data_IF_723924562817
#
_entry.id   IF_723924562817
#
_cell.length_a   1.000
_cell.length_b   1.000
_cell.length_c   1.000
_cell.angle_alpha   90.00
_cell.angle_beta   90.00
_cell.angle_gamma   90.00
#
_symmetry.space_group_name_H-M   'P 1'
#
loop_
_entity.id
_entity.type
_entity.pdbx_description
1 polymer ?
#
# COMPACT_ATOMS: atom_id res chain seq x y z
N UNK A 1 -2.40 -4.45 -18.38
CA UNK A 1 -1.48 -4.08 -18.00
C UNK A 1 -1.59 -5.17 -16.29
N UNK A 2 -0.81 -5.65 -15.85
CA UNK A 2 -0.80 -5.99 -14.31
C UNK A 2 -0.09 -5.04 -13.31
N UNK A 3 -0.35 -5.49 -12.28
CA UNK A 3 0.62 -4.46 -11.39
C UNK A 3 -0.28 -3.04 -11.42
N UNK A 4 -1.48 -2.65 -11.63
CA UNK A 4 -1.65 -1.21 -12.12
C UNK A 4 -2.34 -1.10 -10.37
N UNK A 5 -1.62 -1.02 -9.59
CA UNK A 5 -1.76 -0.08 -8.76
C UNK A 5 -0.72 0.47 -7.93
N UNK A 6 -1.05 1.11 -6.18
CA UNK A 6 0.16 1.48 -5.67
C UNK A 6 1.35 0.85 -5.60
N UNK A 7 1.18 -0.69 -5.05
CA UNK A 7 2.38 -1.83 -4.60
C UNK A 7 1.15 -3.46 -4.91
N UNK A 8 2.01 -3.99 -6.03
CA UNK A 8 3.05 -3.43 -7.18
C UNK A 8 2.07 -2.35 -8.01
N UNK A 9 3.23 -1.32 -8.57
CA UNK A 9 2.54 -0.29 -9.67
C UNK A 9 3.19 0.78 -9.70
N UNK A 10 2.74 2.03 -8.86
CA UNK A 10 3.03 3.38 -9.36
C UNK A 10 4.64 3.47 -8.24
N UNK A 11 4.43 2.69 -7.40
CA UNK A 11 5.84 2.36 -6.64
C UNK A 11 7.27 1.90 -7.20
N UNK A 12 6.59 1.09 -7.75
CA UNK A 12 7.59 -0.02 -9.10
C UNK A 12 8.07 1.20 -10.23
N UNK A 13 7.38 2.18 -10.81
CA UNK A 13 8.23 2.98 -11.62
C UNK A 13 8.70 4.02 -10.90
N UNK A 14 8.55 4.64 -9.54
CA UNK A 14 9.29 5.03 -8.57
C UNK A 14 10.72 4.52 -8.57
N UNK A 15 10.69 3.08 -8.00
CA UNK A 15 12.18 2.36 -7.40
C UNK A 15 12.90 2.59 -9.29
N UNK A 16 12.07 1.90 -9.91
CA UNK A 16 12.91 1.92 -11.36
C UNK A 16 13.73 3.08 -11.29
N UNK A 17 13.11 4.03 -11.64
CA UNK A 17 13.51 5.13 -11.73
C UNK A 17 15.06 5.95 -10.73
N UNK A 18 14.68 5.81 -9.70
CA UNK A 18 15.58 5.20 -8.57
C UNK A 18 16.71 4.29 -9.11
N UNK A 19 16.50 3.30 -9.24
CA UNK A 19 17.63 2.12 -9.78
C UNK A 19 18.44 1.96 -11.27
N UNK A 20 18.02 3.42 -11.91
CA UNK A 20 18.42 3.48 -13.14
C UNK A 20 19.75 4.82 -12.72
N UNK A 21 19.44 5.21 -11.63
CA UNK A 21 20.31 6.80 -11.29
C UNK A 21 21.11 5.65 -10.11
N UNK A 22 20.93 4.76 -8.85
CA UNK A 22 21.88 4.12 -7.80
C UNK A 22 21.65 2.79 -8.13
N UNK A 23 22.42 2.27 -9.37
CA UNK A 23 22.61 0.67 -9.87
C UNK A 23 22.87 0.16 -8.77
N UNK A 24 22.52 -1.37 -8.67
CA UNK A 24 23.31 -2.25 -7.50
C UNK A 24 23.59 -1.42 -6.03
N UNK A 25 22.46 -0.60 -5.69
CA UNK A 25 21.91 -0.25 -4.41
C UNK A 25 20.74 -0.75 -3.81
N UNK A 26 20.94 -1.32 -2.32
CA UNK A 26 19.54 -1.47 -2.04
C UNK A 26 18.75 -0.51 -1.44
N UNK A 27 17.67 0.07 -1.91
CA UNK A 27 16.30 0.42 -1.28
C UNK A 27 15.61 -0.35 -1.38
N UNK A 28 14.72 0.37 0.05
CA UNK A 28 13.75 0.28 0.58
C UNK A 28 12.66 0.93 0.71
N UNK A 29 11.52 0.43 0.36
CA UNK A 29 9.74 0.94 0.83
C UNK A 29 9.61 0.44 1.91
N UNK A 30 9.23 1.56 2.68
CA UNK A 30 9.00 1.61 4.11
C UNK A 30 7.61 1.83 3.59
N UNK A 31 6.45 1.04 4.30
CA UNK A 31 4.51 1.10 4.10
C UNK A 31 4.35 1.55 5.39
N UNK A 32 3.46 2.65 5.42
CA UNK A 32 2.76 3.41 6.27
C UNK A 32 3.46 4.55 6.97
N UNK A 33 3.17 5.29 8.12
CA UNK A 33 1.58 4.49 8.67
C UNK A 33 0.54 4.66 7.92
N UNK A 34 -0.49 3.89 8.11
CA UNK A 34 -1.90 4.49 7.58
C UNK A 34 -2.81 3.31 7.11
N UNK A 35 -3.79 3.06 7.21
CA UNK A 35 -5.36 2.28 6.87
C UNK A 35 -4.19 1.50 5.13
N UNK A 36 -4.24 0.30 5.71
CA UNK A 36 -4.93 -0.53 4.67
C UNK A 36 -5.54 -1.49 4.42
N UNK A 37 -6.25 -1.34 2.99
CA UNK A 37 -7.25 -1.24 2.83
C UNK A 37 -7.57 -3.02 2.37
N UNK A 38 -6.67 -4.02 1.54
CA UNK A 38 -6.60 -5.69 1.64
C UNK A 38 -7.01 -6.00 3.43
N UNK A 39 -5.95 -5.74 4.21
CA UNK A 39 -6.00 -6.27 5.08
C UNK A 39 -7.49 -5.60 6.07
N UNK A 40 -7.68 -4.32 6.44
CA UNK A 40 -8.96 -3.92 6.23
C UNK A 40 -10.08 -4.80 6.33
N UNK A 41 -10.02 -5.44 4.74
CA UNK A 41 -10.73 -6.29 3.74
C UNK A 41 -11.20 -7.91 4.63
N UNK A 42 -9.92 -8.08 4.65
CA UNK A 42 -9.33 -9.47 5.57
C UNK A 42 -9.64 -9.44 6.84
N UNK A 43 -9.72 -8.56 7.23
CA UNK A 43 -9.90 -8.45 8.74
C UNK A 43 -12.10 -8.46 9.48
N UNK A 44 -12.20 -8.20 8.35
CA UNK A 44 -13.68 -8.24 8.29
C UNK A 44 -14.27 -9.51 7.92
N UNK A 45 -14.03 -10.12 7.05
CA UNK A 45 -14.31 -11.68 6.64
C UNK A 45 -14.49 -12.40 8.22
N UNK A 46 -13.49 -12.08 9.32
CA UNK A 46 -13.70 -13.25 10.19
C UNK A 46 -15.07 -12.94 10.68
N UNK A 47 -14.84 -14.78 11.67
CA UNK A 47 -16.38 -14.70 11.86
C UNK A 47 -16.20 -14.12 13.59
N UNK A 48 -17.77 -13.32 13.73
CA UNK A 48 -17.24 -12.75 15.21
C UNK A 48 -16.65 -10.90 15.22
N UNK A 49 -16.12 -10.75 14.28
CA UNK A 49 -15.85 -9.51 13.70
C UNK A 49 -17.32 -8.51 13.04
N UNK A 50 -17.77 -7.41 13.65
CA UNK A 50 -18.72 -6.50 13.71
C UNK A 50 -17.82 -5.63 12.49
N UNK A 51 -16.85 -5.11 12.66
CA UNK A 51 -16.69 -4.30 11.61
C UNK A 51 -14.93 -4.12 12.72
N UNK A 52 -13.75 -3.83 11.35
CA UNK A 52 -12.36 -3.41 11.76
C UNK A 52 -11.79 -3.10 10.96
N UNK A 53 -9.91 -2.18 11.28
CA UNK A 53 -9.30 -1.95 10.35
C UNK A 53 -7.80 -1.93 10.79
N UNK A 54 -6.92 -2.07 9.65
CA UNK A 54 -5.99 -2.45 9.93
C UNK A 54 -5.24 -2.09 9.52
N UNK A 55 -3.81 -1.07 10.51
CA UNK A 55 -2.83 -0.30 10.07
C UNK A 55 -1.71 -0.94 9.60
N UNK A 56 -1.13 -0.42 8.62
CA UNK A 56 0.45 -0.38 8.39
C UNK A 56 1.06 0.44 9.34
N UNK A 57 2.19 0.04 9.98
CA UNK A 57 3.34 0.89 11.05
C UNK A 57 4.71 0.41 10.23
N UNK A 58 5.31 1.16 10.08
CA UNK A 58 6.66 0.95 9.42
C UNK A 58 7.49 0.74 10.32
N UNK A 59 8.71 -0.50 9.97
CA UNK A 59 9.41 -0.70 11.08
C UNK A 59 10.81 -0.62 10.68
N UNK A 60 10.78 0.16 8.98
CA UNK A 60 12.09 0.42 8.74
C UNK A 60 12.48 -0.77 7.82
N UNK A 61 13.48 -0.62 6.77
CA UNK A 61 14.20 -1.49 5.82
C UNK A 61 13.14 -2.31 4.90
N UNK A 62 12.07 -1.98 4.47
CA UNK A 62 11.29 -3.09 4.39
C UNK A 62 9.97 -3.20 4.91
N UNK A 63 10.40 -3.05 6.18
CA UNK A 63 9.71 -3.90 7.22
C UNK A 63 8.46 -3.44 7.70
N UNK A 64 7.45 -3.82 7.92
CA UNK A 64 5.97 -3.30 8.83
C UNK A 64 5.34 -4.47 9.90
N UNK A 65 4.81 -3.65 10.99
CA UNK A 65 3.99 -4.65 11.54
C UNK A 65 2.31 -4.30 11.24
N UNK A 66 1.61 -4.77 11.72
CA UNK A 66 0.04 -4.50 11.85
C UNK A 66 -0.99 -4.25 12.77
N UNK A 67 -1.03 -3.51 13.04
CA UNK A 67 -2.13 -2.99 14.07
C UNK A 67 -3.35 -3.02 13.48
N UNK A 68 -4.26 -4.36 14.02
CA UNK A 68 -5.51 -4.51 13.55
C UNK A 68 -6.66 -3.99 14.72
N UNK A 69 -7.48 -3.00 14.63
CA UNK A 69 -8.26 -2.66 15.53
C UNK A 69 -9.99 -3.16 14.97
N UNK A 70 -10.18 -3.70 16.24
CA UNK A 70 -11.83 -4.75 15.94
C UNK A 70 -13.00 -4.29 17.07
N UNK A 71 -13.61 -4.22 16.04
CA UNK A 71 -15.05 -3.42 16.85
C UNK A 71 -15.90 -5.22 16.35
N UNK A 72 -15.99 -6.33 18.06
CA UNK A 72 -16.93 -7.08 17.81
C UNK A 72 -18.20 -7.56 17.25
N UNK A 73 -18.89 -8.29 16.99
CA UNK A 73 -20.08 -8.43 17.42
C UNK A 73 -20.13 -8.85 18.54
N UNK A 74 -21.31 -8.58 19.44
CA UNK A 74 -22.34 -9.02 20.78
C UNK A 74 -22.19 -10.29 20.70
N UNK A 75 -21.54 -10.36 22.18
CA UNK A 75 -21.38 -11.54 22.52
C UNK A 75 -20.11 -12.73 21.58
N UNK A 76 -19.39 -12.24 20.84
CA UNK A 76 -18.32 -13.18 20.19
C UNK A 76 -17.21 -13.03 21.28
N UNK A 77 -16.42 -14.62 21.18
CA UNK A 77 -15.65 -14.92 22.04
C UNK A 77 -14.18 -14.21 21.26
N UNK A 78 -13.96 -13.17 22.07
CA UNK A 78 -12.39 -12.16 21.65
C UNK A 78 -11.31 -13.10 21.42
N UNK A 79 -10.97 -14.05 22.31
CA UNK A 79 -10.20 -14.71 22.13
C UNK A 79 -9.71 -15.53 20.75
N UNK A 80 -10.95 -16.10 20.22
CA UNK A 80 -10.98 -16.81 19.00
C UNK A 80 -11.25 -15.63 18.04
N UNK A 81 -12.09 -15.11 17.91
CA UNK A 81 -11.54 -13.90 16.85
C UNK A 81 -10.07 -13.21 16.54
N UNK A 82 -9.26 -13.14 17.59
CA UNK A 82 -7.97 -12.80 17.49
C UNK A 82 -7.25 -13.87 17.28
N UNK A 83 -7.48 -15.12 17.22
CA UNK A 83 -6.84 -16.39 16.74
C UNK A 83 -6.74 -16.40 15.70
N UNK A 84 -8.10 -16.64 14.77
CA UNK A 84 -8.56 -16.19 13.64
C UNK A 84 -7.76 -15.04 12.83
N UNK A 85 -7.64 -13.80 13.35
CA UNK A 85 -7.20 -13.09 12.68
C UNK A 85 -5.62 -13.15 12.20
N UNK A 86 -4.84 -13.82 13.72
CA UNK A 86 -3.32 -13.94 13.59
C UNK A 86 -2.87 -15.21 12.92
N UNK A 87 -3.99 -16.07 12.59
CA UNK A 87 -3.65 -17.47 11.83
C UNK A 87 -3.96 -17.16 10.26
N UNK A 88 -4.33 -16.43 9.93
CA UNK A 88 -5.14 -15.77 8.65
C UNK A 88 -3.52 -15.90 7.77
N UNK A 89 -3.48 -16.70 6.65
CA UNK A 89 -2.69 -16.57 5.46
C UNK A 89 -2.16 -14.91 5.34
N UNK A 90 -3.72 -14.08 5.01
CA UNK A 90 -3.11 -12.64 4.75
C UNK A 90 -2.49 -12.14 5.86
N UNK A 91 -2.02 -12.29 7.58
CA UNK A 91 -1.28 -11.56 8.48
C UNK A 91 0.13 -12.80 8.96
N UNK A 92 -0.29 -13.99 8.50
CA UNK A 92 0.92 -14.90 9.12
C UNK A 92 2.16 -14.43 8.81
N UNK A 93 2.63 -13.17 8.02
CA UNK A 93 3.91 -13.67 7.66
C UNK A 93 3.84 -11.97 8.07
N UNK A 94 3.61 -10.96 9.02
CA UNK A 94 3.54 -9.75 8.94
C UNK A 94 4.05 -9.63 10.64
N UNK A 95 4.26 -9.30 11.34
CA UNK A 95 4.29 -8.34 12.64
C UNK A 95 2.45 -8.05 12.91
N UNK A 96 1.77 -8.83 13.28
CA UNK A 96 0.72 -8.71 14.22
C UNK A 96 0.47 -8.28 15.62
N UNK A 97 -0.99 -7.37 15.66
CA UNK A 97 -1.31 -7.01 16.67
C UNK A 97 -2.70 -6.75 16.98
N UNK A 98 -3.69 -7.53 17.34
CA UNK A 98 -4.85 -6.87 17.47
C UNK A 98 -5.37 -5.99 18.74
N UNK A 99 -6.15 -5.21 18.51
CA UNK A 99 -6.98 -4.28 19.32
C UNK A 99 -8.33 -4.43 19.60
N UNK A 100 -9.10 -4.47 20.58
CA UNK A 100 -10.76 -4.57 20.72
C UNK A 100 -11.16 -3.23 20.98
N UNK A 101 -11.93 -2.64 19.98
CA UNK A 101 -12.65 -1.32 20.64
C UNK A 101 -14.14 -1.37 20.10
N UNK A 102 -14.88 0.02 20.89
CA UNK A 102 -16.17 0.32 20.33
C UNK A 102 -16.09 0.82 19.25
N UNK A 103 -15.38 1.97 18.88
CA UNK A 103 -15.42 2.55 17.85
C UNK A 103 -14.25 2.87 17.04
N UNK A 104 -14.11 2.34 15.65
CA UNK A 104 -13.49 2.04 14.66
C UNK A 104 -13.41 3.19 13.58
N UNK A 105 -13.94 4.08 13.80
CA UNK A 105 -14.36 5.91 12.96
C UNK A 105 -12.93 6.08 12.91
N UNK A 106 -12.52 6.34 14.41
CA UNK A 106 -11.19 7.50 14.15
C UNK A 106 -9.81 7.03 13.61
N UNK A 107 -9.93 5.53 13.47
CA UNK A 107 -8.67 5.01 12.61
C UNK A 107 -8.86 4.65 11.05
N UNK A 108 -10.18 5.19 10.36
CA UNK A 108 -10.30 4.97 9.36
C UNK A 108 -10.27 6.33 8.43
N UNK A 109 -9.47 7.60 8.61
CA UNK A 109 -9.25 8.31 8.27
C UNK A 109 -7.39 8.88 8.06
N UNK A 110 -6.72 8.11 8.41
CA UNK A 110 -5.27 7.80 8.43
C UNK A 110 -4.83 7.77 6.65
N UNK A 111 -4.22 8.42 6.34
CA UNK A 111 -3.83 8.49 4.87
C UNK A 111 -2.68 7.22 5.70
N UNK A 112 -2.76 6.40 4.12
CA UNK A 112 -1.58 5.41 3.87
C UNK A 112 -0.38 6.16 2.99
N UNK A 113 1.19 5.94 4.21
CA UNK A 113 2.21 6.88 3.99
C UNK A 113 3.21 5.63 2.78
N UNK A 114 4.18 6.82 2.43
CA UNK A 114 5.38 5.69 1.70
C UNK A 114 6.38 6.58 1.88
N UNK A 115 7.55 5.99 2.02
CA UNK A 115 8.81 6.60 1.90
C UNK A 115 9.79 5.77 1.84
N UNK A 116 10.72 5.99 0.89
CA UNK A 116 11.45 5.57 0.09
C UNK A 116 12.51 6.43 0.23
N UNK A 117 13.92 5.77 1.21
CA UNK A 117 14.87 6.81 1.93
C UNK A 117 16.32 5.85 1.93
N UNK A 118 17.31 6.21 1.05
CA UNK A 118 18.67 5.75 1.50
C UNK A 118 19.70 6.80 1.04
N UNK A 119 20.54 6.83 2.14
CA UNK A 119 21.88 7.42 2.33
C UNK A 119 23.27 6.36 1.10
N UNK A 120 23.86 6.96 0.39
CA UNK A 120 25.38 6.55 -0.04
C UNK A 120 26.22 7.19 0.00
N UNK A 121 26.83 7.53 0.89
CA UNK A 121 28.13 8.88 1.11
C UNK A 121 27.36 9.93 0.96
N UNK A 122 27.78 10.59 -0.05
CA UNK A 122 27.26 12.06 0.06
C UNK A 122 25.97 12.27 -0.59
N UNK A 123 25.33 11.21 -1.15
CA UNK A 123 23.83 11.26 -1.99
C UNK A 123 22.86 10.49 -1.06
N UNK A 124 21.60 10.89 -1.37
CA UNK A 124 20.70 10.58 -0.66
C UNK A 124 19.23 10.89 -1.26
N UNK A 125 18.65 9.49 -1.37
CA UNK A 125 17.27 9.40 -1.65
C UNK A 125 16.09 9.94 -0.87
N UNK A 126 15.48 10.65 -0.72
CA UNK A 126 14.39 10.78 0.11
C UNK A 126 12.68 11.24 -0.61
N UNK A 127 12.02 9.97 -1.06
CA UNK A 127 10.94 9.99 -1.22
C UNK A 127 9.67 9.80 -0.12
N UNK A 128 9.07 10.85 -0.17
CA UNK A 128 7.52 10.44 0.84
C UNK A 128 6.30 10.75 0.12
N UNK A 129 5.79 10.38 0.61
CA UNK A 129 3.95 10.30 -0.39
C UNK A 129 2.91 9.96 1.11
N UNK A 130 2.18 10.74 0.91
CA UNK A 130 1.11 10.04 2.40
C UNK A 130 -0.41 10.39 1.37
N UNK A 131 -1.49 9.82 1.45
CA UNK A 131 -2.64 9.72 0.55
C UNK A 131 -3.60 9.01 1.22
N UNK A 132 -4.94 9.64 0.55
CA UNK A 132 -6.20 8.20 1.05
C UNK A 132 -5.69 7.11 -0.17
N UNK A 133 -5.93 6.22 0.61
CA UNK A 133 -5.39 5.14 -0.19
C UNK A 133 -6.52 4.89 -1.13
N UNK A 134 -7.65 4.55 -1.12
CA UNK A 134 -9.02 4.21 -1.75
C UNK A 134 -8.43 5.33 -3.17
N UNK A 135 -8.86 6.58 -3.18
CA UNK A 135 -8.79 7.50 -3.96
C UNK A 135 -7.35 7.13 -4.74
N UNK A 136 -6.19 7.32 -3.85
CA UNK A 136 -5.21 7.28 -4.92
C UNK A 136 -5.10 6.40 -5.74
N UNK A 137 -5.75 4.98 -5.41
CA UNK A 137 -5.57 3.69 -6.23
C UNK A 137 -6.60 4.23 -7.47
N UNK A 138 -7.57 4.07 -7.30
CA UNK A 138 -8.50 4.28 -8.08
C UNK A 138 -7.43 5.05 -9.41
N UNK A 139 -7.02 6.42 -8.72
CA UNK A 139 -6.34 7.50 -9.35
C UNK A 139 -5.46 6.74 -10.20
N UNK A 140 -4.79 5.95 -9.93
CA UNK A 140 -3.64 4.88 -10.25
C UNK A 140 -4.19 4.10 -11.81
N UNK A 141 -5.57 3.44 -11.19
CA UNK A 141 -6.38 2.51 -12.13
C UNK A 141 -6.82 3.10 -13.30
N UNK A 142 -7.21 4.54 -13.28
CA UNK A 142 -7.64 5.60 -14.49
C UNK A 142 -6.57 5.95 -15.27
N UNK A 143 -5.60 6.08 -14.71
CA UNK A 143 -4.05 6.74 -15.29
C UNK A 143 -3.41 5.00 -16.41
N UNK A 144 -3.62 4.06 -15.59
CA UNK A 144 -3.01 2.86 -16.26
C UNK A 144 -4.35 2.53 -17.75
N UNK A 145 -5.39 2.28 -17.31
CA UNK A 145 -6.79 2.56 -18.46
C UNK A 145 -6.00 3.50 -19.27
N UNK A 146 -5.56 4.50 -19.20
CA UNK A 146 -5.30 5.54 -20.07
C UNK A 146 -4.40 5.13 -20.93
N UNK A 147 -3.16 4.93 -20.29
CA UNK A 147 -1.81 4.34 -20.31
C UNK A 147 -2.13 2.94 -21.89
N UNK A 148 -2.80 2.02 -21.04
CA UNK A 148 -3.28 0.78 -22.00
C UNK A 148 -3.72 1.04 -23.25
N UNK A 149 -4.18 2.27 -23.46
CA UNK A 149 -4.91 2.81 -24.93
C UNK A 149 -3.58 2.95 -26.21
N UNK A 150 -2.05 3.31 -25.81
CA UNK A 150 -1.46 3.79 -26.23
C UNK A 150 -0.09 2.75 -26.67
N UNK A 151 -0.80 1.10 -25.65
CA UNK A 151 0.70 0.44 -26.02
C UNK A 151 0.12 -0.57 -26.75
N UNK A 152 0.48 -1.18 -27.61
CA UNK A 152 0.18 -2.49 -28.61
C UNK A 152 -0.11 -3.20 -27.70
N UNK A 153 -1.13 -4.56 -28.12
CA UNK A 153 -1.42 -5.64 -27.91
C UNK A 153 -0.53 -6.39 -27.19
N UNK A 154 -0.64 -6.40 -25.76
CA UNK A 154 0.42 -7.12 -24.98
C UNK A 154 0.27 -7.29 -23.26
N UNK A 155 1.06 -8.06 -22.37
CA UNK A 155 1.07 -7.85 -21.35
C UNK A 155 2.18 -6.97 -20.49
N UNK A 156 1.60 -6.42 -19.98
CA UNK A 156 3.11 -4.79 -19.15
C UNK A 156 2.68 -5.02 -17.73
N UNK A 157 3.89 -4.68 -17.32
CA UNK A 157 3.74 -3.94 -16.34
C UNK A 157 4.19 -2.49 -15.96
N UNK A 158 3.30 -1.97 -15.45
CA UNK A 158 3.72 -0.35 -14.91
C UNK A 158 5.13 0.39 -15.39
N UNK A 159 6.14 -0.32 -14.79
CA UNK A 159 7.91 0.17 -15.18
C UNK A 159 8.23 -0.19 -16.69
N UNK A 160 7.07 -0.62 -17.48
CA UNK A 160 8.08 -1.04 -18.91
C UNK A 160 7.27 0.23 -19.92
N UNK A 161 6.48 0.66 -19.26
CA UNK A 161 5.83 1.96 -19.57
C UNK A 161 6.12 2.96 -19.58
N UNK A 162 5.93 4.22 -21.11
CA UNK A 162 6.14 5.56 -20.36
C UNK A 162 5.92 6.12 -19.47
N UNK A 163 6.29 6.83 -18.80
CA UNK A 163 5.41 7.69 -17.29
C UNK A 163 4.71 8.33 -17.86
N UNK A 164 5.08 9.30 -19.08
CA UNK A 164 4.04 10.49 -19.68
C UNK A 164 2.85 9.91 -19.84
N UNK A 165 2.43 8.12 -20.51
CA UNK A 165 1.54 7.81 -21.27
C UNK A 165 0.33 7.67 -19.88
N UNK A 166 1.25 7.87 -18.78
CA UNK A 166 -0.14 7.62 -17.58
C UNK A 166 -1.15 9.10 -17.40
N UNK A 167 0.04 10.02 -17.87
CA UNK A 167 -0.98 11.21 -17.73
C UNK A 167 -1.53 12.02 -18.30
N UNK A 168 -2.55 12.92 -18.16
CA UNK A 168 -3.58 13.59 -19.32
C UNK A 168 -2.41 14.28 -19.89
N UNK A 169 -3.57 14.46 -21.60
CA UNK A 169 -2.49 15.18 -22.36
C UNK A 169 -2.48 16.60 -21.95
N UNK A 170 -1.33 17.45 -22.38
CA UNK A 170 -1.04 18.72 -22.26
C UNK A 170 -0.40 18.86 -21.21
N UNK A 171 0.28 17.92 -20.30
CA UNK A 171 0.87 17.78 -19.23
C UNK A 171 2.46 18.15 -19.64
N UNK A 172 2.73 17.82 -20.57
CA UNK A 172 4.22 18.07 -21.32
C UNK A 172 4.60 19.65 -21.12
N UNK A 173 3.96 20.69 -20.54
CA UNK A 173 4.10 22.00 -20.68
C UNK A 173 4.65 21.68 -19.10
N UNK A 174 4.41 20.87 -18.55
CA UNK A 174 5.12 20.82 -16.70
C UNK A 174 6.10 20.52 -16.81
N UNK A 175 6.64 19.89 -17.97
CA UNK A 175 8.03 18.84 -18.36
C UNK A 175 9.18 19.76 -18.63
#
# INVERSE_FOLDING_TARGET
MTGAGWDPGLDSVIRTMIFSVFPKREIYTNFGPGMSMGHTAAAKTVPGVADAVSLTLPLGKGKHARKIFVRPEPKADKHAVEHAILSDGYFEHDECSVEFVEDISPYFNTRHGVRIEQNFGTQAINFNMAADNPTLTGNILVSAIRASFLQKPGAYFMPEIPPCDFCEKGLEKYL
#
